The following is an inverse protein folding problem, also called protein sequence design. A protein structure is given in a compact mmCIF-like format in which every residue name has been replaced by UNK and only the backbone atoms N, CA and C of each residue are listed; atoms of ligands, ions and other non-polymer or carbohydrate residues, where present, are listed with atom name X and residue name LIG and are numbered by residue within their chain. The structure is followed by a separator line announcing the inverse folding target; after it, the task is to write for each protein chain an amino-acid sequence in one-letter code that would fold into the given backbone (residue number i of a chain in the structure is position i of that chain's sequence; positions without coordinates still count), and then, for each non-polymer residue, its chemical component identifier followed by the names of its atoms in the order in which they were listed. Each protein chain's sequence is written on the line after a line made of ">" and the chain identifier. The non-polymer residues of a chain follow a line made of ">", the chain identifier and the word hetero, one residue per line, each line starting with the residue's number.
data_IF_745951545360
#
_entry.id   IF_745951545360
#
_cell.length_a   1.000
_cell.length_b   1.000
_cell.length_c   1.000
_cell.angle_alpha   90.00
_cell.angle_beta   90.00
_cell.angle_gamma   90.00
#
_symmetry.space_group_name_H-M   'P 1'
#
loop_
_entity.id
_entity.type
_entity.pdbx_description
1 polymer ?
#
# COMPACT_ATOMS: atom_id res chain seq x y z
N UNK A 1 25.47 7.68 6.05
CA UNK A 1 24.19 7.50 6.18
C UNK A 1 23.62 7.65 7.68
N UNK A 2 23.15 8.71 7.80
CA UNK A 2 21.87 9.10 9.45
C UNK A 2 21.29 8.22 9.22
N UNK A 3 21.77 7.23 10.03
CA UNK A 3 20.89 5.98 10.98
C UNK A 3 20.26 6.85 12.09
N UNK A 4 19.42 7.76 11.76
CA UNK A 4 18.41 8.05 12.57
C UNK A 4 17.31 6.89 12.93
N UNK A 5 17.72 6.94 14.45
CA UNK A 5 16.70 6.26 15.41
C UNK A 5 15.26 6.02 15.02
N UNK A 6 14.68 5.03 15.06
CA UNK A 6 13.52 5.09 14.11
C UNK A 6 12.71 6.16 15.68
N UNK A 7 11.58 6.98 15.05
CA UNK A 7 11.33 7.77 15.59
C UNK A 7 9.48 7.06 16.60
N UNK A 8 8.99 7.12 17.63
CA UNK A 8 8.04 7.27 17.90
C UNK A 8 6.52 7.26 17.29
N UNK A 9 6.58 7.79 16.54
CA UNK A 9 5.22 7.56 15.19
C UNK A 9 5.51 6.51 14.52
N UNK A 10 6.75 6.67 14.02
CA UNK A 10 7.38 5.02 12.75
C UNK A 10 7.17 3.84 14.37
N UNK A 11 7.36 4.20 15.25
CA UNK A 11 7.28 3.00 15.87
C UNK A 11 5.70 1.97 15.94
N UNK A 12 5.01 3.26 16.28
CA UNK A 12 3.53 3.10 16.32
C UNK A 12 2.96 2.75 15.12
N UNK A 13 3.42 3.36 14.02
CA UNK A 13 2.95 2.48 12.48
C UNK A 13 2.93 1.39 12.58
N UNK A 14 4.01 1.06 12.94
CA UNK A 14 4.68 -0.09 12.51
C UNK A 14 3.67 -1.42 13.37
N UNK A 15 3.63 -1.23 14.61
CA UNK A 15 2.60 -1.69 15.09
C UNK A 15 1.42 -1.94 14.65
N UNK A 16 0.53 -0.64 14.36
CA UNK A 16 -0.42 -0.78 14.04
C UNK A 16 -0.58 -0.84 12.62
N UNK A 17 0.27 -1.08 11.62
CA UNK A 17 0.27 -2.07 10.25
C UNK A 17 -0.11 -3.25 10.49
N UNK A 18 0.87 -4.06 11.22
CA UNK A 18 0.69 -5.34 11.92
C UNK A 18 -0.27 -5.52 12.51
N UNK A 19 -0.90 -4.87 12.77
CA UNK A 19 -2.32 -5.36 13.95
C UNK A 19 -3.44 -4.90 12.85
N UNK A 20 -3.35 -4.78 11.73
CA UNK A 20 -4.62 -4.10 10.77
C UNK A 20 -4.59 -5.18 10.23
N UNK A 21 -3.55 -6.13 9.52
CA UNK A 21 -3.35 -7.62 9.14
C UNK A 21 -4.24 -8.77 10.13
N UNK A 22 -4.38 -8.11 11.51
CA UNK A 22 -5.13 -9.39 12.48
C UNK A 22 -4.40 -9.27 13.81
N UNK A 23 -5.47 -9.62 14.49
CA UNK A 23 -4.74 -9.63 15.79
C UNK A 23 -3.58 -10.49 16.38
N UNK A 24 -2.89 -9.63 17.22
CA UNK A 24 -1.48 -10.68 17.19
C UNK A 24 -1.60 -10.24 18.84
N UNK A 25 -0.51 -11.77 19.34
CA UNK A 25 0.30 -11.62 20.60
C UNK A 25 1.06 -11.06 21.00
N UNK A 26 1.67 -10.60 21.98
CA UNK A 26 3.09 -9.58 22.64
C UNK A 26 3.83 -10.14 21.49
N UNK A 27 4.34 -11.11 21.73
CA UNK A 27 5.23 -11.76 21.58
C UNK A 27 5.75 -11.70 19.77
N UNK A 28 4.70 -11.92 19.15
CA UNK A 28 4.09 -11.88 17.42
C UNK A 28 4.22 -10.36 17.06
N UNK A 29 4.15 -9.39 17.89
CA UNK A 29 4.53 -8.42 17.60
C UNK A 29 5.40 -7.43 17.08
N UNK A 30 6.26 -7.94 19.06
CA UNK A 30 7.51 -7.75 19.26
C UNK A 30 8.56 -7.84 18.16
N UNK A 31 8.80 -9.27 17.47
CA UNK A 31 9.40 -9.76 16.14
C UNK A 31 8.59 -9.06 14.99
N UNK A 32 7.72 -8.65 14.97
CA UNK A 32 7.54 -8.34 13.86
C UNK A 32 7.57 -7.00 13.17
N UNK A 33 7.54 -6.23 14.57
CA UNK A 33 7.41 -4.62 14.70
C UNK A 33 9.20 -4.44 14.87
N UNK A 34 9.85 -5.20 14.72
CA UNK A 34 11.73 -4.92 14.75
C UNK A 34 11.71 -4.59 16.33
N UNK A 35 11.00 -4.91 17.20
CA UNK A 35 11.56 -4.25 18.58
C UNK A 35 12.40 -4.87 20.01
N UNK A 36 12.51 -4.63 20.60
CA UNK A 36 12.89 -5.53 21.90
C UNK A 36 12.05 -5.72 22.69
N UNK A 37 11.95 -6.66 23.34
CA UNK A 37 10.49 -6.67 24.72
C UNK A 37 10.44 -5.66 25.30
N UNK A 38 11.15 -5.17 25.95
CA UNK A 38 11.21 -3.72 27.00
C UNK A 38 10.40 -2.86 26.00
N UNK A 39 10.90 -2.61 25.04
CA UNK A 39 10.70 -1.56 24.06
C UNK A 39 8.91 -1.62 23.28
N UNK A 40 8.83 -2.88 23.03
CA UNK A 40 7.52 -3.06 22.56
C UNK A 40 6.50 -3.07 23.78
N UNK A 41 6.64 -3.19 24.88
CA UNK A 41 5.84 -3.13 26.25
C UNK A 41 5.57 -2.10 26.61
N UNK A 42 6.21 -0.93 26.58
CA UNK A 42 6.16 0.74 26.30
C UNK A 42 5.39 0.81 25.30
N UNK A 43 5.57 1.05 23.97
CA UNK A 43 4.96 1.18 23.32
C UNK A 43 3.63 0.61 22.70
N UNK A 44 3.27 -0.28 23.58
CA UNK A 44 1.74 -0.98 23.25
C UNK A 44 0.73 -0.72 24.54
N UNK A 45 1.77 -0.35 25.54
CA UNK A 45 1.56 0.44 26.42
C UNK A 45 0.75 1.76 26.29
N UNK A 46 1.57 2.55 26.10
CA UNK A 46 1.00 4.00 25.22
C UNK A 46 -0.34 3.76 24.07
N UNK A 47 -0.12 2.56 23.36
CA UNK A 47 -1.22 2.51 22.32
C UNK A 47 -2.70 2.10 22.99
N UNK A 48 -2.22 1.13 23.75
CA UNK A 48 -3.60 1.43 25.04
C UNK A 48 -4.09 2.43 25.82
N UNK A 49 -3.31 2.87 26.29
CA UNK A 49 -3.83 4.07 26.95
C UNK A 49 -4.27 5.34 26.24
N UNK A 50 -3.99 5.12 24.71
CA UNK A 50 -4.56 6.02 24.08
C UNK A 50 -5.31 5.87 23.07
N UNK A 51 -6.07 4.60 23.28
CA UNK A 51 -7.33 3.87 22.93
C UNK A 51 -7.05 3.03 21.31
N UNK A 52 -5.82 3.50 20.70
CA UNK A 52 -5.41 3.12 19.30
C UNK A 52 -5.49 1.62 19.19
N UNK A 53 -5.05 0.94 20.28
CA UNK A 53 -5.03 -0.49 20.34
C UNK A 53 -6.23 -1.10 21.55
N UNK A 54 -6.43 -2.11 21.82
CA UNK A 54 -6.94 -2.69 22.57
C UNK A 54 -6.79 -4.35 22.71
N UNK A 55 -6.88 -5.22 24.09
CA UNK A 55 -6.74 -6.49 24.22
C UNK A 55 -7.76 -6.61 24.34
N UNK A 56 -8.21 -8.02 23.67
CA UNK A 56 -9.09 -9.08 23.43
C UNK A 56 -8.98 -9.77 25.04
N UNK A 57 -10.54 -9.73 25.12
CA UNK A 57 -11.10 -10.64 26.51
C UNK A 57 -10.70 -11.88 26.87
N UNK A 58 -10.61 -12.61 25.70
CA UNK A 58 -10.85 -13.88 25.25
C UNK A 58 -9.20 -14.63 25.57
N UNK A 59 -9.12 -15.31 26.00
CA UNK A 59 -8.05 -16.41 25.96
C UNK A 59 -6.55 -16.26 25.17
N UNK A 60 -5.70 -15.60 25.73
CA UNK A 60 -4.97 -15.61 24.41
C UNK A 60 -4.42 -13.89 24.37
N UNK A 61 -4.62 -12.63 25.13
CA UNK A 61 -4.07 -11.87 25.07
C UNK A 61 -3.70 -10.82 24.04
N UNK A 62 -4.25 -11.66 22.73
CA UNK A 62 -4.30 -10.61 21.62
C UNK A 62 -3.98 -9.05 21.82
N UNK A 63 -3.83 -8.28 21.24
CA UNK A 63 -4.03 -7.13 20.84
C UNK A 63 -5.17 -6.82 19.43
N UNK A 64 -5.69 -5.84 19.45
CA UNK A 64 -6.71 -5.89 18.03
C UNK A 64 -6.33 -3.88 17.79
N UNK A 65 -6.28 -3.63 16.74
CA UNK A 65 -6.47 -2.07 16.44
C UNK A 65 -8.09 -2.07 16.64
N UNK A 66 -8.19 -0.42 17.41
CA UNK A 66 -8.86 -0.10 17.52
C UNK A 66 -9.63 0.92 15.96
N UNK A 67 -10.77 1.27 15.47
CA UNK A 67 -11.15 2.29 14.69
C UNK A 67 -10.27 3.70 14.51
N UNK A 68 -10.13 4.26 16.14
CA UNK A 68 -9.35 5.15 16.19
C UNK A 68 -7.45 5.28 15.50
N UNK A 69 -7.68 3.66 16.07
CA UNK A 69 -5.82 3.20 15.62
C UNK A 69 -5.88 3.11 13.65
N UNK A 70 -6.77 2.48 13.28
CA UNK A 70 -7.27 3.18 12.27
C UNK A 70 -7.17 4.70 11.31
N UNK A 71 -7.83 5.24 12.39
CA UNK A 71 -7.64 6.54 11.86
C UNK A 71 -6.33 7.26 11.67
N UNK A 72 -5.31 7.08 12.95
CA UNK A 72 -4.55 7.14 13.01
C UNK A 72 -3.63 7.24 11.64
N UNK A 73 -3.15 6.23 11.69
CA UNK A 73 -2.58 5.38 10.34
C UNK A 73 -2.89 6.13 8.91
N UNK A 74 -4.09 6.61 8.54
CA UNK A 74 -4.39 7.18 7.76
C UNK A 74 -4.07 8.67 8.22
N UNK A 75 -3.81 9.23 8.84
CA UNK A 75 -3.16 10.50 9.41
C UNK A 75 -2.06 10.90 8.92
N UNK A 76 -1.19 9.65 9.61
CA UNK A 76 0.37 9.63 9.46
C UNK A 76 0.47 9.20 7.61
N UNK A 77 0.08 8.37 7.26
CA UNK A 77 0.42 8.37 5.73
C UNK A 77 0.18 9.81 4.95
N UNK A 78 -1.04 10.36 5.23
CA UNK A 78 -1.19 11.71 4.92
C UNK A 78 0.14 12.86 5.21
N UNK A 79 0.33 12.80 6.49
CA UNK A 79 1.63 13.71 6.75
C UNK A 79 3.12 13.13 6.47
N UNK A 80 3.27 11.88 6.30
CA UNK A 80 4.07 11.31 5.57
C UNK A 80 4.37 11.57 4.21
N UNK A 81 3.18 11.77 2.86
CA UNK A 81 2.85 12.12 2.10
C UNK A 81 3.67 13.88 2.14
N UNK A 82 3.19 14.58 2.80
CA UNK A 82 3.66 15.91 2.81
C UNK A 82 5.02 16.34 2.62
N UNK A 83 5.56 14.99 4.17
CA UNK A 83 7.05 15.42 4.10
C UNK A 83 7.98 14.86 3.29
N UNK A 84 7.71 13.63 2.59
CA UNK A 84 8.30 13.17 1.45
C UNK A 84 7.47 13.19 0.12
N UNK A 85 6.91 14.21 -0.35
CA UNK A 85 6.34 14.29 -1.70
C UNK A 85 6.95 13.79 -2.65
N UNK A 86 5.95 12.85 -3.31
CA UNK A 86 6.10 11.45 -4.68
C UNK A 86 7.17 12.63 -5.62
N UNK A 87 8.71 12.61 -5.31
CA UNK A 87 9.30 13.25 -6.07
C UNK A 87 8.85 13.06 -8.13
N UNK A 88 8.08 13.62 -8.37
CA UNK A 88 7.29 13.80 -9.83
C UNK A 88 8.79 13.81 -10.90
N UNK A 89 9.27 12.38 -11.05
CA UNK A 89 10.11 11.88 -12.01
C UNK A 89 8.91 11.51 -13.15
N UNK A 90 8.43 11.86 -13.96
CA UNK A 90 7.93 11.51 -15.35
C UNK A 90 9.28 11.01 -15.95
N UNK A 91 8.80 9.64 -16.25
CA UNK A 91 9.37 8.49 -17.62
C UNK A 91 8.18 8.33 -18.26
N UNK A 92 7.79 8.87 -18.44
CA UNK A 92 6.81 8.37 -19.84
C UNK A 92 7.36 7.22 -21.12
N UNK A 93 7.24 6.32 -19.96
CA UNK A 93 8.28 5.18 -21.73
C UNK A 93 6.84 4.72 -22.31
N UNK A 94 6.12 5.71 -23.41
CA UNK A 94 5.17 5.40 -24.24
C UNK A 94 6.28 3.88 -25.04
N UNK A 95 5.56 2.62 -24.68
CA UNK A 95 6.69 1.35 -25.21
C UNK A 95 5.58 1.45 -26.53
N UNK A 96 5.66 2.37 -27.79
CA UNK A 96 5.19 2.54 -28.86
C UNK A 96 6.38 1.18 -29.87
N UNK A 97 5.93 0.21 -29.72
CA UNK A 97 6.12 -0.71 -30.78
C UNK A 97 6.01 -0.46 -32.31
N UNK A 98 7.31 -0.21 -33.04
CA UNK A 98 7.06 -0.28 -34.51
C UNK A 98 6.79 -1.20 -34.61
N UNK A 99 5.27 -1.67 -35.04
CA UNK A 99 4.82 -2.62 -36.36
C UNK A 99 5.58 -1.89 -37.86
N UNK A 100 6.56 -2.27 -38.06
CA UNK A 100 6.87 -2.33 -39.16
C UNK A 100 6.40 -3.67 -40.39
N UNK A 101 5.67 -2.34 -41.32
CA UNK A 101 5.16 -3.83 -42.49
C UNK A 101 4.92 -2.72 -43.74
N UNK A 102 5.89 -2.47 -44.18
CA UNK A 102 5.87 -1.84 -45.77
C UNK A 102 4.81 -1.40 -46.26
N UNK A 103 4.98 0.30 -46.99
CA UNK A 103 5.02 0.07 -48.58
C UNK A 103 4.01 0.27 -49.64
N UNK A 104 3.08 1.29 -49.82
CA UNK A 104 3.00 1.90 -51.08
C UNK A 104 1.87 0.86 -51.75
N UNK A 105 0.76 1.08 -52.00
CA UNK A 105 0.31 1.62 -53.37
C UNK A 105 -0.87 1.94 -53.84
N UNK A 106 -1.30 3.49 -53.89
CA UNK A 106 -2.61 4.01 -54.55
C UNK A 106 -3.06 3.13 -55.48
N UNK A 107 -4.30 2.48 -55.92
CA UNK A 107 -5.18 2.22 -57.04
C UNK A 107 -6.66 2.46 -56.41
N UNK A 108 -7.33 3.13 -56.72
CA UNK A 108 -8.21 3.44 -56.89
C UNK A 108 -9.44 2.77 -58.17
N UNK A 109 -10.21 1.63 -58.40
CA UNK A 109 -11.01 1.10 -59.26
C UNK A 109 -11.93 0.29 -58.74
N UNK A 110 -12.84 0.99 -58.65
CA UNK A 110 -14.60 -0.15 -57.97
C UNK A 110 -15.00 0.22 -59.77
N UNK A 111 -15.07 -1.46 -60.52
CA UNK A 111 -15.69 -1.42 -61.57
C UNK A 111 -16.48 -2.87 -61.29
N UNK A 112 -18.06 -2.29 -61.64
CA UNK A 112 -19.62 -2.70 -61.87
C UNK A 112 -19.12 -4.58 -62.34
N UNK A 113 -20.04 -4.88 -61.58
CA UNK A 113 -21.02 -6.18 -63.02
C UNK A 113 -21.22 -7.42 -62.31
N UNK A 114 -22.35 -7.72 -62.42
CA UNK A 114 -23.28 -8.96 -62.17
C UNK A 114 -23.09 -10.12 -61.18
N UNK A 115 -24.32 -11.01 -60.32
CA UNK A 115 -25.45 -10.99 -60.86
C UNK A 115 -26.49 -11.57 -59.50
N UNK A 116 -27.89 -11.19 -59.55
CA UNK A 116 -28.86 -12.16 -59.22
C UNK A 116 -29.04 -13.61 -59.41
N UNK A 117 -29.73 -14.34 -58.04
CA UNK A 117 -30.29 -15.34 -58.42
C UNK A 117 -30.78 -16.07 -56.95
N UNK A 118 -32.52 -16.18 -57.34
CA UNK A 118 -33.19 -16.17 -56.14
C UNK A 118 -33.16 -17.97 -55.85
N UNK A 119 -33.13 -17.65 -54.06
CA UNK A 119 -34.48 -18.58 -54.21
C UNK A 119 -35.55 -18.73 -52.52
#
# INVERSE_FOLDING_TARGET
>A
MLTAKRGALEIFENILSNLSKGPLKKTRLTHRANLDSRLAAKHIGTLVELGLVTKSTRKGSRFIITEKGRDFLVQYYEVIKFVNPPSSHNNLTISVSPTSSHTNAAHYVSTTGHSATLV
#
